data_IF_577226788573
#
_entry.id   IF_577226788573
#
_cell.length_a   1.000
_cell.length_b   1.000
_cell.length_c   1.000
_cell.angle_alpha   90.00
_cell.angle_beta   90.00
_cell.angle_gamma   90.00
#
_symmetry.space_group_name_H-M   'P 1'
#
loop_
_entity.id
_entity.type
_entity.pdbx_description
1 polymer ?
#
# COMPACT_ATOMS: atom_id res chain seq x y z
N UNK A 1 -10.91 32.04 -7.01
CA UNK A 1 -9.52 31.80 -6.67
C UNK A 1 -8.87 31.82 -5.27
N UNK A 2 -8.85 31.28 -4.94
CA UNK A 2 -8.19 30.53 -3.01
C UNK A 2 -6.83 29.98 -3.42
N UNK A 3 -5.89 30.99 -3.09
CA UNK A 3 -4.18 31.08 -3.27
C UNK A 3 -3.97 30.46 -1.94
N UNK A 4 -3.57 29.77 -1.24
CA UNK A 4 -3.10 29.36 -0.46
C UNK A 4 -1.48 29.70 -0.55
N UNK A 5 -1.04 30.37 0.95
CA UNK A 5 0.36 30.69 0.96
C UNK A 5 0.88 29.70 2.27
N UNK A 6 2.11 28.77 1.80
CA UNK A 6 2.76 28.51 2.94
C UNK A 6 3.71 29.29 3.23
N UNK A 7 3.56 29.74 4.88
CA UNK A 7 4.80 30.37 5.61
C UNK A 7 5.72 30.01 6.09
N UNK A 8 6.89 30.49 6.77
CA UNK A 8 7.62 29.47 7.52
C UNK A 8 7.13 29.41 8.92
N UNK A 9 7.72 27.63 9.28
CA UNK A 9 6.99 27.10 9.85
C UNK A 9 7.17 28.12 11.56
N UNK A 10 9.04 28.49 11.58
CA UNK A 10 9.24 29.19 12.87
C UNK A 10 9.23 30.52 12.83
N UNK A 11 8.92 31.19 11.99
CA UNK A 11 8.42 32.78 12.07
C UNK A 11 6.41 32.90 12.35
N UNK A 12 5.82 31.66 12.06
CA UNK A 12 4.30 31.50 12.25
C UNK A 12 4.21 31.19 13.83
N UNK A 13 5.41 30.03 14.40
CA UNK A 13 5.16 29.68 15.79
C UNK A 13 5.36 30.63 16.81
N UNK A 14 6.72 31.22 16.50
CA UNK A 14 6.83 32.59 17.44
C UNK A 14 5.91 34.00 17.44
N UNK A 15 4.85 34.49 16.32
CA UNK A 15 3.80 34.49 16.10
C UNK A 15 2.02 33.86 17.24
N UNK A 16 2.35 33.18 17.06
CA UNK A 16 0.74 31.89 17.53
C UNK A 16 1.24 31.42 19.17
N UNK A 17 2.56 30.95 19.12
CA UNK A 17 2.51 30.58 20.49
C UNK A 17 2.30 31.61 21.65
N UNK A 18 2.69 32.39 21.78
CA UNK A 18 2.18 33.84 22.91
C UNK A 18 0.94 33.53 23.15
N UNK A 19 0.28 33.58 22.01
CA UNK A 19 -1.50 33.36 21.78
C UNK A 19 -2.28 32.02 22.57
N UNK A 20 -1.46 30.87 21.91
CA UNK A 20 -2.01 29.39 22.62
C UNK A 20 -1.58 29.45 23.90
N UNK A 21 -0.77 29.85 23.98
CA UNK A 21 0.16 29.69 25.66
C UNK A 21 -1.10 30.80 26.87
N UNK A 22 -1.73 30.86 26.53
CA UNK A 22 -2.42 31.96 27.48
C UNK A 22 -3.50 30.69 27.82
N UNK A 23 -3.99 29.99 27.06
CA UNK A 23 -4.90 29.01 27.73
C UNK A 23 -4.52 27.15 27.39
N UNK A 24 -3.09 26.96 27.48
CA UNK A 24 -2.44 26.06 27.11
C UNK A 24 -1.47 25.89 28.02
N UNK A 25 -1.54 24.55 29.05
CA UNK A 25 -0.28 23.97 29.91
C UNK A 25 0.50 23.52 28.71
N UNK A 26 0.10 22.68 28.26
CA UNK A 26 0.95 21.53 26.94
C UNK A 26 0.62 22.50 25.73
N UNK A 27 1.74 22.51 24.91
CA UNK A 27 1.87 23.33 23.65
C UNK A 27 2.51 21.79 22.82
N UNK A 28 1.37 20.69 21.73
CA UNK A 28 2.33 19.94 20.83
C UNK A 28 2.37 20.55 20.02
N UNK A 29 3.78 20.68 19.12
CA UNK A 29 3.90 20.91 17.40
C UNK A 29 3.66 19.46 16.47
N UNK A 30 2.79 19.23 15.63
CA UNK A 30 3.25 17.92 14.72
C UNK A 30 3.85 18.75 13.51
N UNK A 31 4.83 18.24 12.95
CA UNK A 31 6.00 18.79 11.95
C UNK A 31 5.83 17.67 11.33
N UNK A 32 5.64 18.12 9.92
CA UNK A 32 5.80 17.33 8.65
C UNK A 32 6.60 18.06 7.45
N UNK A 33 7.83 17.77 8.11
CA UNK A 33 9.01 18.61 7.48
C UNK A 33 10.62 17.79 7.48
N UNK A 34 11.64 18.35 6.96
CA UNK A 34 12.78 17.24 7.13
C UNK A 34 13.04 17.45 8.81
N UNK A 35 14.17 16.16 9.01
CA UNK A 35 14.49 15.78 10.37
C UNK A 35 15.39 17.31 10.68
N UNK A 36 15.73 17.79 10.03
CA UNK A 36 16.72 18.82 10.76
C UNK A 36 16.18 19.97 10.97
N UNK A 37 15.35 20.29 10.34
CA UNK A 37 13.98 21.59 10.16
C UNK A 37 13.24 21.62 11.33
N UNK A 38 12.63 20.32 12.09
CA UNK A 38 12.10 20.35 13.45
C UNK A 38 12.78 20.18 14.10
N UNK A 39 14.24 19.40 14.46
CA UNK A 39 14.85 19.87 15.56
C UNK A 39 15.06 21.40 15.63
N UNK A 40 15.27 21.88 14.45
CA UNK A 40 15.24 23.44 14.61
C UNK A 40 14.50 23.78 15.31
N UNK A 41 13.08 23.73 14.76
CA UNK A 41 11.79 24.03 15.58
C UNK A 41 11.51 23.48 16.65
N UNK A 42 12.54 22.45 17.53
CA UNK A 42 12.43 22.07 18.90
C UNK A 42 13.31 22.58 19.51
N UNK A 43 14.52 23.46 18.93
CA UNK A 43 15.40 24.25 19.50
C UNK A 43 15.16 25.37 19.66
N UNK A 44 13.84 25.95 19.55
CA UNK A 44 13.67 27.59 19.80
C UNK A 44 12.50 27.36 21.21
N UNK A 45 12.88 26.59 21.72
CA UNK A 45 11.63 25.97 22.95
C UNK A 45 10.48 26.69 23.24
N UNK A 46 9.91 26.85 21.91
CA UNK A 46 8.39 27.11 22.11
C UNK A 46 7.32 26.13 22.16
N UNK A 47 7.03 24.92 21.58
CA UNK A 47 6.52 23.60 21.92
C UNK A 47 6.97 23.19 23.26
N UNK A 48 6.15 22.12 23.82
CA UNK A 48 6.31 21.43 24.93
C UNK A 48 6.55 19.43 24.86
N UNK A 49 6.40 18.98 23.33
CA UNK A 49 6.84 18.36 22.57
C UNK A 49 6.75 18.66 20.78
N UNK A 50 7.82 17.86 20.48
CA UNK A 50 7.60 18.20 18.98
C UNK A 50 7.85 16.91 18.49
N UNK A 51 6.31 17.06 17.34
CA UNK A 51 6.29 15.58 16.62
C UNK A 51 6.53 15.42 15.12
N UNK A 52 7.73 15.22 14.89
CA UNK A 52 8.03 14.90 13.30
C UNK A 52 7.92 13.69 12.74
N UNK A 53 6.94 13.93 11.88
CA UNK A 53 6.39 12.84 11.16
C UNK A 53 6.74 13.33 9.82
N UNK A 54 7.87 12.90 9.00
CA UNK A 54 8.22 12.77 7.29
C UNK A 54 9.21 11.47 7.00
N UNK A 55 9.01 10.87 5.62
CA UNK A 55 9.23 9.69 4.92
C UNK A 55 10.84 9.84 5.06
N UNK A 56 11.66 9.32 6.03
CA UNK A 56 12.58 8.92 6.20
C UNK A 56 13.24 7.37 5.87
N UNK A 57 14.81 7.31 5.30
CA UNK A 57 15.00 6.17 4.68
C UNK A 57 15.00 5.44 6.02
N UNK A 58 15.27 5.98 6.93
CA UNK A 58 15.31 4.29 8.45
C UNK A 58 14.11 4.01 8.97
N UNK A 59 13.61 2.84 8.75
CA UNK A 59 12.52 2.53 9.67
C UNK A 59 13.11 1.75 10.60
N UNK A 60 12.99 1.55 11.83
CA UNK A 60 12.95 1.23 13.08
C UNK A 60 11.42 -0.19 13.32
N UNK A 61 12.17 -1.59 12.89
CA UNK A 61 11.28 -2.23 12.69
C UNK A 61 11.50 -2.78 14.37
N UNK A 62 10.70 -3.79 14.54
CA UNK A 62 10.76 -4.76 15.87
C UNK A 62 11.61 -6.08 15.76
N UNK A 63 11.98 -6.75 16.87
CA UNK A 63 12.80 -8.17 16.47
C UNK A 63 12.20 -8.84 15.74
N UNK A 64 12.19 -9.95 15.52
CA UNK A 64 11.41 -11.33 15.15
C UNK A 64 10.47 -11.78 16.59
N UNK A 65 9.06 -11.51 16.23
CA UNK A 65 8.15 -12.52 17.42
C UNK A 65 7.87 -10.94 18.75
N UNK A 66 8.44 -9.89 18.23
CA UNK A 66 8.42 -8.61 19.38
C UNK A 66 7.22 -8.18 18.24
N UNK A 67 6.37 -7.14 19.08
CA UNK A 67 5.71 -5.89 18.45
C UNK A 67 5.72 -4.54 19.01
N UNK A 68 6.39 -4.59 20.12
CA UNK A 68 6.99 -3.43 20.64
C UNK A 68 7.69 -3.29 20.80
N UNK A 69 8.53 -1.88 20.69
CA UNK A 69 9.66 -1.19 20.17
C UNK A 69 9.90 -0.22 20.68
N UNK A 70 11.12 -0.09 22.07
CA UNK A 70 11.65 1.36 22.52
C UNK A 70 11.96 2.51 21.32
N UNK A 71 10.86 3.28 20.95
CA UNK A 71 11.69 4.43 20.12
C UNK A 71 12.20 5.53 20.75
N UNK A 72 13.48 5.88 20.12
CA UNK A 72 14.34 7.13 20.71
C UNK A 72 13.61 8.56 20.94
N UNK A 73 13.69 9.05 21.75
CA UNK A 73 13.12 10.26 21.86
C UNK A 73 14.22 11.81 22.22
N UNK A 74 14.63 12.87 22.58
CA UNK A 74 15.61 13.45 22.89
C UNK A 74 15.15 14.42 23.58
N UNK A 75 15.69 14.93 25.23
CA UNK A 75 15.41 15.90 25.58
C UNK A 75 15.58 17.21 25.35
N UNK A 76 15.26 18.08 24.52
CA UNK A 76 15.23 19.12 24.30
C UNK A 76 14.99 20.40 25.03
N UNK A 77 15.53 21.86 24.05
CA UNK A 77 14.89 23.25 24.85
C UNK A 77 13.18 23.06 24.91
N UNK A 78 13.01 22.14 24.22
CA UNK A 78 11.49 21.89 23.78
C UNK A 78 10.81 20.87 24.97
N UNK A 79 11.68 20.78 25.69
CA UNK A 79 11.03 19.01 26.46
C UNK A 79 11.01 17.75 26.15
N UNK A 80 10.41 17.76 24.84
CA UNK A 80 10.73 16.63 24.31
C UNK A 80 10.20 16.37 22.92
N UNK A 81 10.96 16.01 22.10
CA UNK A 81 11.60 16.01 20.60
C UNK A 81 11.34 14.24 20.04
N UNK A 82 10.11 14.11 19.30
CA UNK A 82 10.06 12.36 18.54
C UNK A 82 10.54 12.53 17.42
N UNK A 83 10.71 11.56 16.78
CA UNK A 83 11.01 10.96 15.58
C UNK A 83 10.08 9.89 15.31
N UNK A 84 9.19 10.21 14.40
CA UNK A 84 8.10 8.93 13.94
C UNK A 84 9.46 8.07 13.33
N UNK A 85 9.84 6.84 13.49
CA UNK A 85 10.81 6.09 13.18
C UNK A 85 10.17 4.94 12.22
N UNK A 86 8.84 5.74 11.83
CA UNK A 86 8.43 4.29 10.83
C UNK A 86 7.54 4.80 9.63
N UNK A 87 8.04 4.37 8.26
CA UNK A 87 6.97 4.61 6.96
C UNK A 87 5.82 4.36 6.57
N UNK A 88 5.11 3.18 7.14
CA UNK A 88 3.77 2.51 7.43
C UNK A 88 3.03 2.73 8.37
N UNK A 89 1.73 2.57 7.76
CA UNK A 89 0.37 2.58 8.78
C UNK A 89 0.56 1.19 10.06
N UNK A 90 1.47 0.61 10.31
CA UNK A 90 1.67 -0.47 10.67
C UNK A 90 2.22 -0.51 12.14
N UNK A 91 1.88 0.83 12.62
CA UNK A 91 2.51 1.04 13.99
C UNK A 91 1.94 2.14 14.96
N UNK A 92 1.66 2.39 15.75
CA UNK A 92 0.68 3.58 16.42
C UNK A 92 1.87 3.91 17.43
N UNK A 93 2.36 5.07 17.50
CA UNK A 93 3.10 5.81 18.86
C UNK A 93 2.36 5.67 19.30
N UNK A 94 3.47 5.35 20.97
CA UNK A 94 2.55 5.65 22.49
C UNK A 94 3.66 6.17 22.87
N UNK A 95 3.44 7.71 23.41
CA UNK A 95 4.19 8.57 23.95
C UNK A 95 3.28 8.63 25.68
N UNK A 96 4.45 8.13 26.71
CA UNK A 96 3.61 8.22 28.19
C UNK A 96 4.73 9.39 28.96
N UNK A 97 4.03 10.34 29.30
CA UNK A 97 4.87 11.48 30.10
C UNK A 97 4.10 11.55 31.26
N UNK A 98 5.33 11.90 32.14
CA UNK A 98 4.85 12.42 33.65
C UNK A 98 5.45 14.11 33.74
N UNK A 99 4.56 14.75 34.26
CA UNK A 99 5.47 16.49 34.75
C UNK A 99 5.32 16.14 36.44
N UNK A 100 6.42 16.86 36.84
CA UNK A 100 6.14 17.50 37.85
C UNK A 100 5.50 18.69 38.70
N UNK A 101 4.92 19.00 39.47
CA UNK A 101 4.19 20.11 39.78
C UNK A 101 5.25 21.22 39.71
N UNK A 102 6.66 21.02 39.41
CA UNK A 102 7.57 22.35 38.87
C UNK A 102 7.33 22.35 37.46
N UNK A 103 6.39 21.73 36.55
CA UNK A 103 6.16 21.92 35.29
C UNK A 103 7.55 21.43 34.61
N UNK A 104 8.43 20.43 35.30
CA UNK A 104 9.24 19.69 34.61
C UNK A 104 8.78 18.37 34.30
N UNK A 105 9.32 17.62 33.10
CA UNK A 105 9.08 16.04 32.32
C UNK A 105 9.80 15.07 33.26
N UNK A 106 9.95 14.41 33.90
CA UNK A 106 10.56 13.33 35.26
C UNK A 106 10.75 12.13 34.43
N UNK A 107 9.83 11.53 33.74
CA UNK A 107 9.68 10.30 32.77
C UNK A 107 9.20 10.54 31.48
N UNK A 108 9.50 9.95 30.16
CA UNK A 108 9.26 9.91 29.02
C UNK A 108 9.65 8.88 28.80
N UNK A 109 8.55 8.18 27.88
CA UNK A 109 8.48 7.05 27.19
C UNK A 109 8.12 7.11 25.88
N UNK A 110 8.68 6.52 24.64
CA UNK A 110 8.21 6.42 23.63
C UNK A 110 8.63 4.97 23.07
N UNK A 111 7.35 4.36 22.63
CA UNK A 111 6.84 3.04 21.95
C UNK A 111 6.49 2.92 20.84
N UNK A 112 6.79 2.45 20.20
CA UNK A 112 6.04 2.12 18.87
C UNK A 112 5.44 0.41 18.98
N UNK A 113 4.26 0.80 18.73
CA UNK A 113 3.05 -0.56 18.81
C UNK A 113 2.61 -0.80 17.40
N UNK A 114 3.37 -2.21 17.08
CA UNK A 114 3.30 -2.49 16.16
C UNK A 114 2.03 -3.52 16.04
N UNK A 115 1.18 -3.29 14.87
CA UNK A 115 0.05 -3.89 14.42
C UNK A 115 -0.47 -5.07 13.96
N UNK A 116 0.37 -6.27 14.12
CA UNK A 116 0.18 -7.31 14.08
C UNK A 116 -1.50 -8.40 14.32
N UNK A 117 -1.25 -9.11 14.58
CA UNK A 117 -2.46 -10.34 14.79
C UNK A 117 -2.36 -10.37 15.97
N UNK A 118 -1.94 -10.24 16.68
CA UNK A 118 -2.17 -10.09 18.12
C UNK A 118 -3.23 -9.25 18.62
N UNK A 119 -3.63 -8.28 17.99
CA UNK A 119 -4.58 -7.32 17.86
C UNK A 119 -5.39 -7.49 17.13
N UNK A 120 -6.59 -7.54 18.05
CA UNK A 120 -8.29 -7.55 17.69
C UNK A 120 -8.33 -6.55 16.78
N UNK A 121 -9.75 -6.63 15.67
CA UNK A 121 -9.14 -5.60 14.33
C UNK A 121 -11.01 -5.11 15.79
N UNK A 122 -11.59 -3.68 15.12
CA UNK A 122 -12.77 -3.23 15.74
C UNK A 122 -13.68 -3.61 14.99
N UNK A 123 -14.86 -4.24 15.70
CA UNK A 123 -15.92 -4.79 14.47
C UNK A 123 -16.85 -4.00 13.98
N UNK A 124 -16.72 -2.11 14.43
CA UNK A 124 -17.48 -1.09 13.97
C UNK A 124 -16.21 -0.54 13.03
N UNK A 125 -15.04 -0.96 13.10
CA UNK A 125 -14.29 0.05 12.32
C UNK A 125 -14.40 -0.97 10.60
N UNK A 126 -14.72 -2.62 11.17
CA UNK A 126 -14.52 -3.15 9.89
C UNK A 126 -15.60 -3.17 9.28
N UNK A 127 -16.93 -3.02 9.89
CA UNK A 127 -18.29 -2.77 9.73
C UNK A 127 -18.54 -1.49 8.50
N UNK A 128 -17.50 -0.25 8.70
CA UNK A 128 -17.30 0.98 8.18
C UNK A 128 -16.33 0.88 6.92
N UNK A 129 -15.55 0.25 7.24
CA UNK A 129 -14.23 -0.29 6.05
C UNK A 129 -15.25 -0.94 4.85
N UNK A 130 -15.79 -2.25 5.24
CA UNK A 130 -17.18 -3.08 4.40
C UNK A 130 -17.87 -2.12 3.59
N UNK A 131 -18.83 -1.57 4.69
CA UNK A 131 -19.24 -0.73 3.94
C UNK A 131 -18.60 0.53 2.80
N UNK A 132 -17.93 1.31 3.07
CA UNK A 132 -16.55 2.05 1.86
C UNK A 132 -16.50 0.67 0.94
N UNK A 133 -15.72 -0.40 1.03
CA UNK A 133 -15.57 -1.10 -0.27
C UNK A 133 -16.78 -1.51 -0.82
N UNK A 134 -17.80 -1.66 -0.17
CA UNK A 134 -19.08 -2.09 -0.84
C UNK A 134 -19.69 -0.22 -2.01
N UNK A 135 -19.47 0.71 -1.29
CA UNK A 135 -19.67 1.70 -2.06
C UNK A 135 -18.47 2.36 -3.29
N UNK A 136 -17.01 1.76 -3.06
CA UNK A 136 -16.26 1.90 -3.81
C UNK A 136 -16.51 0.75 -5.26
N UNK A 137 -16.85 -0.22 -4.80
CA UNK A 137 -17.02 -1.41 -6.05
C UNK A 137 -18.17 -0.70 -6.40
N UNK A 138 -19.34 -0.51 -6.06
CA UNK A 138 -20.62 -0.55 -7.28
C UNK A 138 -20.45 1.12 -7.80
N UNK A 139 -19.60 2.22 -7.28
CA UNK A 139 -19.04 3.46 -7.91
C UNK A 139 -18.04 2.92 -9.27
N UNK A 140 -17.18 1.83 -8.84
CA UNK A 140 -16.01 1.58 -9.99
C UNK A 140 -16.82 0.83 -11.24
N UNK A 141 -17.48 -0.40 -10.72
CA UNK A 141 -18.47 -1.35 -11.38
C UNK A 141 -19.63 -0.12 -12.44
N UNK A 142 -20.22 0.85 -11.89
CA UNK A 142 -20.87 1.97 -12.75
C UNK A 142 -20.22 2.30 -13.99
N UNK A 143 -18.84 3.22 -13.52
CA UNK A 143 -18.44 3.96 -14.01
C UNK A 143 -17.80 2.72 -15.32
N UNK A 144 -17.34 2.12 -14.58
CA UNK A 144 -16.82 0.57 -16.25
C UNK A 144 -18.28 0.51 -17.42
N UNK A 145 -19.36 0.57 -16.77
CA UNK A 145 -20.33 -0.31 -17.53
C UNK A 145 -20.82 0.96 -18.83
N UNK A 146 -20.88 2.22 -17.86
CA UNK A 146 -21.28 3.65 -18.61
C UNK A 146 -19.75 3.78 -19.62
N UNK A 147 -18.94 3.37 -19.09
CA UNK A 147 -17.59 3.78 -20.27
C UNK A 147 -18.17 2.56 -21.46
N UNK A 148 -17.97 1.40 -21.07
CA UNK A 148 -18.19 0.36 -22.28
C UNK A 148 -19.57 0.66 -23.18
N UNK A 149 -20.45 1.00 -22.55
CA UNK A 149 -21.64 0.81 -22.90
C UNK A 149 -21.37 2.09 -24.45
N UNK A 150 -20.75 3.39 -23.65
CA UNK A 150 -20.50 4.41 -24.78
C UNK A 150 -18.90 3.86 -25.58
N UNK A 151 -18.12 3.04 -25.28
CA UNK A 151 -17.35 2.65 -26.26
C UNK A 151 -17.90 1.75 -27.44
N UNK A 152 -19.05 1.02 -26.67
CA UNK A 152 -19.25 -0.15 -27.65
C UNK A 152 -20.70 -0.17 -28.76
N UNK A 153 -21.58 1.59 -28.12
CA UNK A 153 -21.63 2.66 -29.03
C UNK A 153 -21.19 3.41 -30.02
N UNK A 154 -19.68 3.47 -30.09
CA UNK A 154 -19.21 4.24 -30.64
C UNK A 154 -18.33 2.81 -31.58
N UNK A 155 -18.03 1.60 -31.05
CA UNK A 155 -17.81 0.98 -32.01
C UNK A 155 -18.78 0.24 -33.03
N UNK A 156 -19.67 0.08 -32.69
CA UNK A 156 -21.11 -0.28 -33.81
C UNK A 156 -21.30 0.97 -34.01
N UNK A 157 -21.24 2.17 -34.05
CA UNK A 157 -21.41 3.44 -35.20
C UNK A 157 -20.61 3.04 -36.16
N UNK A 158 -19.45 2.35 -36.28
CA UNK A 158 -18.68 2.31 -37.15
C UNK A 158 -18.30 0.58 -37.81
N UNK A 159 -19.46 0.30 -37.79
CA UNK A 159 -19.97 -1.07 -38.59
C UNK A 159 -19.28 -2.45 -38.01
N UNK A 160 -18.56 -2.12 -36.63
CA UNK A 160 -17.69 -3.46 -36.41
C UNK A 160 -18.78 -4.05 -34.69
N UNK A 161 -18.11 -5.16 -34.53
CA UNK A 161 -18.74 -5.76 -33.56
C UNK A 161 -17.86 -5.56 -32.14
N UNK A 162 -18.34 -5.04 -31.38
CA UNK A 162 -17.73 -5.25 -29.98
C UNK A 162 -17.14 -6.34 -28.89
N UNK A 163 -17.62 -7.09 -29.55
CA UNK A 163 -17.16 -8.69 -29.25
C UNK A 163 -16.20 -9.41 -30.03
N UNK A 164 -16.04 -9.15 -30.57
CA UNK A 164 -14.88 -9.30 -31.97
C UNK A 164 -13.79 -8.49 -31.56
N UNK A 165 -14.07 -6.97 -31.43
CA UNK A 165 -12.92 -6.18 -31.22
C UNK A 165 -12.05 -6.27 -29.93
N UNK A 166 -13.34 -6.75 -28.65
CA UNK A 166 -12.14 -7.20 -27.54
C UNK A 166 -11.53 -8.56 -28.00
N UNK A 167 -12.19 -9.59 -28.76
CA UNK A 167 -11.44 -10.97 -28.53
C UNK A 167 -10.18 -10.35 -29.01
N UNK A 168 -9.99 -9.73 -30.30
CA UNK A 168 -8.77 -9.48 -30.88
C UNK A 168 -8.10 -8.64 -30.26
N UNK A 169 -8.52 -7.53 -29.21
CA UNK A 169 -7.38 -6.85 -28.57
C UNK A 169 -6.84 -7.60 -27.74
N UNK A 170 -7.17 -8.19 -27.42
CA UNK A 170 -7.03 -9.51 -26.10
C UNK A 170 -5.50 -9.76 -25.88
N UNK A 171 -4.81 -9.37 -25.21
CA UNK A 171 -3.03 -9.61 -24.93
C UNK A 171 -2.52 -11.06 -24.09
N UNK A 172 -3.82 -11.48 -23.40
CA UNK A 172 -3.58 -12.14 -22.28
C UNK A 172 -4.24 -13.52 -22.59
N UNK A 173 -3.65 -14.36 -22.55
CA UNK A 173 -4.68 -16.17 -22.40
C UNK A 173 -4.92 -16.34 -21.76
N UNK A 174 -4.39 -16.28 -20.78
CA UNK A 174 -4.76 -17.25 -19.28
C UNK A 174 -4.25 -18.31 -18.72
N UNK A 175 -3.88 -19.14 -17.22
CA UNK A 175 -3.14 -20.19 -16.82
C UNK A 175 -4.07 -21.15 -18.03
N UNK A 176 -5.43 -21.66 -18.20
CA UNK A 176 -5.84 -22.51 -18.93
C UNK A 176 -5.15 -22.37 -19.99
N UNK A 177 -5.32 -21.36 -21.13
CA UNK A 177 -4.63 -21.91 -22.13
C UNK A 177 -3.09 -22.14 -22.08
N UNK A 178 -2.44 -21.82 -21.19
CA UNK A 178 -0.95 -22.19 -21.16
C UNK A 178 -0.67 -23.68 -20.50
N UNK A 179 -1.70 -24.10 -19.74
CA UNK A 179 -1.59 -25.53 -19.23
C UNK A 179 -1.61 -26.54 -20.44
N UNK A 180 -1.74 -25.98 -21.89
CA UNK A 180 -2.58 -27.01 -22.99
C UNK A 180 -1.30 -27.56 -23.17
N UNK A 181 -0.32 -26.49 -23.40
CA UNK A 181 1.41 -26.88 -23.51
C UNK A 181 2.16 -27.39 -23.25
N UNK A 182 2.50 -26.59 -21.35
CA UNK A 182 2.92 -26.41 -20.54
C UNK A 182 2.15 -27.04 -19.33
N UNK A 183 2.02 -28.30 -19.20
CA UNK A 183 1.66 -28.92 -18.14
C UNK A 183 1.82 -29.06 -16.69
N UNK A 184 3.27 -28.83 -17.12
CA UNK A 184 4.33 -29.37 -15.85
C UNK A 184 4.63 -28.32 -15.28
N UNK A 185 4.78 -26.73 -15.79
CA UNK A 185 4.95 -26.03 -15.30
C UNK A 185 3.25 -25.04 -14.49
N UNK A 186 1.95 -25.69 -15.21
CA UNK A 186 1.10 -24.95 -14.80
C UNK A 186 0.99 -26.01 -13.29
N UNK A 187 1.42 -27.00 -13.21
CA UNK A 187 0.95 -27.72 -12.15
C UNK A 187 2.02 -27.45 -10.80
N UNK A 188 3.09 -27.11 -10.95
CA UNK A 188 4.04 -26.31 -10.30
C UNK A 188 3.75 -25.29 -9.80
N UNK A 189 3.08 -24.26 -11.20
CA UNK A 189 1.91 -22.90 -10.30
C UNK A 189 0.79 -23.04 -9.64
N UNK A 190 0.31 -24.17 -9.80
CA UNK A 190 -0.98 -24.26 -9.08
C UNK A 190 -1.23 -24.90 -7.74
N UNK A 191 -0.02 -25.33 -6.95
CA UNK A 191 0.19 -25.81 -5.89
C UNK A 191 0.74 -24.62 -5.22
N UNK A 192 1.15 -23.47 -5.81
CA UNK A 192 1.78 -22.38 -5.18
C UNK A 192 0.80 -20.95 -4.31
N UNK A 193 0.75 -20.19 -3.39
CA UNK A 193 -0.34 -19.36 -3.45
C UNK A 193 -0.46 -18.35 -4.33
N UNK A 194 0.27 -17.40 -5.07
CA UNK A 194 0.03 -17.22 -6.41
C UNK A 194 -1.40 -17.91 -7.26
N UNK A 195 -1.31 -18.86 -7.60
CA UNK A 195 -3.11 -19.33 -7.88
C UNK A 195 -4.28 -19.64 -7.13
N UNK A 196 -4.30 -19.33 -6.19
CA UNK A 196 -5.29 -18.09 -5.53
C UNK A 196 -5.22 -16.72 -4.71
N UNK A 197 -4.14 -16.46 -4.75
CA UNK A 197 -3.77 -15.26 -3.97
C UNK A 197 -5.37 -14.31 -4.54
N UNK A 198 -6.20 -13.99 -5.37
CA UNK A 198 -7.31 -13.31 -4.76
C UNK A 198 -8.44 -13.80 -4.10
N UNK A 199 -7.95 -15.18 -2.94
CA UNK A 199 -9.44 -15.39 -2.15
C UNK A 199 -8.30 -14.97 -0.88
N UNK A 200 -7.25 -14.37 -0.85
CA UNK A 200 -6.80 -13.83 0.53
C UNK A 200 -7.54 -12.26 0.48
N UNK A 201 -7.95 -11.31 -0.33
CA UNK A 201 -8.91 -10.00 -0.63
C UNK A 201 -10.27 -10.58 -0.82
N UNK A 202 -10.74 -11.87 -1.19
CA UNK A 202 -12.30 -11.97 -0.87
C UNK A 202 -12.79 -11.92 0.33
N UNK A 203 -11.96 -12.73 1.25
CA UNK A 203 -11.80 -13.02 2.64
C UNK A 203 -11.88 -11.64 3.54
N UNK A 204 -11.20 -10.89 2.93
CA UNK A 204 -10.97 -9.27 4.00
C UNK A 204 -12.18 -8.59 3.03
N UNK A 205 -12.89 -8.60 1.99
CA UNK A 205 -13.77 -7.77 1.28
C UNK A 205 -12.93 -6.56 0.31
N UNK A 206 -11.27 -6.33 0.22
CA UNK A 206 -10.73 -5.98 -0.50
C UNK A 206 -10.12 -6.63 -2.20
N UNK A 207 -11.21 -6.98 -2.35
CA UNK A 207 -10.93 -7.24 -4.04
C UNK A 207 -11.14 -6.41 -5.22
N UNK A 208 -11.94 -5.04 -4.77
CA UNK A 208 -11.56 -3.84 -5.85
C UNK A 208 -10.93 -3.10 -4.82
N UNK A 209 -9.91 -3.24 -3.69
CA UNK A 209 -9.00 -2.63 -3.73
C UNK A 209 -8.01 -1.96 -4.89
N UNK A 210 -7.25 -0.90 -5.10
CA UNK A 210 -6.48 -0.82 -6.35
C UNK A 210 -5.02 -1.18 -5.88
N UNK A 211 -5.08 -1.09 -4.80
CA UNK A 211 -3.57 -1.36 -3.74
C UNK A 211 -3.31 -2.36 -3.43
N UNK A 212 -4.24 -3.72 -3.26
CA UNK A 212 -4.39 -4.85 -3.29
C UNK A 212 -4.74 -5.77 -4.57
N UNK A 213 -5.61 -5.35 -5.37
CA UNK A 213 -5.31 -6.31 -6.74
C UNK A 213 -4.39 -6.15 -7.66
N UNK A 214 -3.32 -4.94 -7.96
CA UNK A 214 -2.41 -4.79 -8.10
C UNK A 214 -1.26 -6.34 -7.92
N UNK A 215 -1.02 -6.88 -6.88
CA UNK A 215 -0.08 -7.94 -6.47
C UNK A 215 -0.94 -9.32 -6.20
N UNK A 216 -2.65 -9.28 -6.44
CA UNK A 216 -3.18 -10.67 -6.12
C UNK A 216 -3.64 -10.58 -7.48
N UNK A 217 -3.50 -9.91 -8.80
CA UNK A 217 -4.27 -10.81 -9.89
C UNK A 217 -3.24 -10.48 -11.04
N UNK A 218 -3.63 -10.67 -12.18
CA UNK A 218 -2.72 -10.63 -13.40
C UNK A 218 -3.00 -9.56 -14.30
N UNK A 219 -2.16 -9.13 -14.68
CA UNK A 219 -1.97 -7.65 -15.85
C UNK A 219 -2.94 -5.99 -14.91
N UNK A 220 -3.07 -6.24 -13.75
CA UNK A 220 -3.95 -5.17 -13.70
C UNK A 220 -3.44 -3.72 -13.78
N UNK A 221 -4.25 -2.90 -14.05
CA UNK A 221 -3.57 -1.76 -14.66
C UNK A 221 -2.77 -1.57 -16.08
N UNK A 222 -2.72 -3.25 -16.90
CA UNK A 222 -2.47 -3.41 -18.36
C UNK A 222 -3.54 -3.17 -18.95
N UNK A 223 -2.87 -3.19 -20.41
CA UNK A 223 -3.75 -3.15 -21.46
C UNK A 223 -4.53 -4.43 -21.72
N UNK A 224 -5.82 -4.80 -21.55
CA UNK A 224 -6.80 -5.64 -21.38
C UNK A 224 -6.24 -6.59 -20.44
N UNK A 225 -5.30 -6.54 -19.08
CA UNK A 225 -4.94 -7.43 -18.43
C UNK A 225 -6.72 -7.73 -16.96
N UNK A 226 -6.61 -7.87 -15.58
CA UNK A 226 -7.36 -7.92 -14.61
C UNK A 226 -7.83 -6.86 -14.59
N UNK A 227 -9.10 -6.81 -14.36
CA UNK A 227 -9.84 -5.38 -14.26
C UNK A 227 -10.76 -5.54 -12.73
N UNK A 228 -11.99 -6.64 -13.20
CA UNK A 228 -12.52 -6.78 -11.77
C UNK A 228 -13.25 -8.53 -11.84
N UNK A 229 -13.11 -9.38 -11.07
CA UNK A 229 -14.52 -10.48 -11.11
C UNK A 229 -15.51 -10.85 -11.95
N UNK A 230 -15.83 -9.42 -12.27
CA UNK A 230 -17.18 -9.63 -13.41
C UNK A 230 -16.68 -9.42 -15.12
N UNK A 231 -15.72 -8.71 -15.27
CA UNK A 231 -15.20 -8.26 -16.54
C UNK A 231 -13.75 -9.43 -17.16
N UNK A 232 -13.07 -9.95 -16.46
CA UNK A 232 -12.37 -10.54 -16.44
C UNK A 232 -11.79 -11.93 -15.48
N UNK A 233 -12.82 -12.14 -14.73
CA UNK A 233 -12.32 -13.63 -13.93
C UNK A 233 -11.08 -14.51 -14.21
N UNK A 234 -11.22 -14.66 -15.48
CA UNK A 234 -10.04 -15.43 -15.81
C UNK A 234 -8.69 -15.08 -15.88
N UNK A 235 -7.98 -14.21 -15.36
CA UNK A 235 -7.14 -12.71 -15.17
C UNK A 235 -7.22 -12.84 -13.73
N UNK A 236 -7.80 -13.56 -12.95
CA UNK A 236 -7.83 -13.59 -11.55
C UNK A 236 -6.82 -14.22 -11.16
N UNK A 237 -5.90 -14.04 -9.77
CA UNK A 237 -4.86 -14.35 -9.05
C UNK A 237 -3.35 -13.89 -10.10
N UNK A 238 -2.68 -14.38 -9.12
CA UNK A 238 -0.87 -14.73 -9.33
C UNK A 238 -0.69 -15.40 -11.21
N UNK A 239 -1.37 -15.40 -11.81
CA UNK A 239 -1.23 -16.35 -13.14
C UNK A 239 0.67 -16.22 -13.85
N UNK A 240 0.68 -17.68 -14.67
CA UNK A 240 1.82 -17.20 -15.50
C UNK A 240 2.21 -16.13 -16.67
N UNK A 241 0.97 -15.36 -16.82
CA UNK A 241 1.59 -13.72 -17.37
C UNK A 241 1.95 -12.59 -16.74
N UNK A 242 2.05 -12.93 -15.02
CA UNK A 242 2.26 -12.14 -14.50
C UNK A 242 3.58 -11.67 -14.48
N UNK A 243 4.39 -12.80 -14.43
CA UNK A 243 5.99 -13.01 -14.79
C UNK A 243 6.24 -13.11 -16.24
N UNK A 244 5.73 -13.85 -16.80
CA UNK A 244 6.13 -14.33 -18.38
C UNK A 244 5.50 -13.29 -19.12
N UNK A 245 4.74 -12.04 -18.94
CA UNK A 245 4.29 -11.15 -19.37
C UNK A 245 2.66 -11.97 -20.77
N UNK A 246 2.28 -10.98 -21.46
CA UNK A 246 1.16 -11.24 -21.77
C UNK A 246 0.97 -12.13 -23.32
N UNK A 247 0.39 -13.69 -23.39
CA UNK A 247 0.74 -14.73 -23.95
C UNK A 247 -0.21 -15.26 -25.03
N UNK A 248 -1.03 -14.43 -25.01
CA UNK A 248 -2.26 -14.49 -26.47
C UNK A 248 -1.63 -14.32 -27.54
N UNK A 249 -0.35 -13.64 -27.82
CA UNK A 249 0.48 -13.58 -29.33
C UNK A 249 1.32 -14.82 -29.58
N UNK A 250 1.62 -15.38 -28.03
CA UNK A 250 2.30 -16.52 -28.15
C UNK A 250 1.33 -18.15 -28.10
N UNK A 251 0.38 -17.77 -27.46
CA UNK A 251 -0.60 -19.03 -27.04
C UNK A 251 -0.82 -19.48 -28.96
N UNK A 252 -1.31 -18.25 -30.01
CA UNK A 252 -1.59 -18.52 -31.18
C UNK A 252 -0.56 -19.08 -32.13
N UNK A 253 1.08 -18.53 -31.64
CA UNK A 253 1.96 -18.96 -32.82
C UNK A 253 2.84 -18.89 -31.56
N UNK A 254 2.99 -20.24 -31.13
CA UNK A 254 4.05 -21.00 -30.31
C UNK A 254 5.43 -21.02 -30.62
N UNK A 255 6.41 -20.01 -29.92
CA UNK A 255 7.53 -19.86 -30.44
C UNK A 255 8.72 -19.54 -29.38
N UNK A 256 9.94 -20.21 -29.74
CA UNK A 256 10.56 -20.35 -28.62
C UNK A 256 11.28 -18.77 -28.20
N UNK A 257 11.86 -18.59 -27.08
CA UNK A 257 12.19 -17.38 -26.49
C UNK A 257 10.83 -16.43 -25.79
N UNK A 258 9.83 -16.85 -25.97
CA UNK A 258 8.92 -15.86 -25.08
C UNK A 258 9.16 -16.13 -23.94
N UNK A 259 8.61 -15.98 -22.76
CA UNK A 259 8.59 -15.61 -21.27
C UNK A 259 9.81 -15.05 -20.63
N UNK A 260 10.48 -14.75 -21.04
CA UNK A 260 12.10 -14.71 -20.33
C UNK A 260 11.45 -13.84 -18.90
N UNK A 261 12.23 -14.52 -17.67
CA UNK A 261 11.35 -13.62 -16.55
C UNK A 261 12.77 -13.55 -15.61
N UNK A 262 12.99 -12.77 -14.75
CA UNK A 262 13.40 -12.84 -13.45
C UNK A 262 13.31 -12.30 -11.88
N UNK A 263 14.34 -11.87 -11.39
CA UNK A 263 14.08 -11.53 -10.16
C UNK A 263 12.82 -10.14 -9.93
N UNK A 264 13.27 -9.16 -11.04
CA UNK A 264 12.25 -7.57 -10.66
C UNK A 264 10.77 -7.62 -11.37
N UNK A 265 10.64 -9.38 -11.75
CA UNK A 265 8.99 -9.58 -11.56
C UNK A 265 8.22 -10.07 -10.43
N UNK A 266 9.32 -10.86 -9.57
CA UNK A 266 8.73 -10.91 -8.06
C UNK A 266 9.03 -9.51 -7.18
N UNK A 267 9.84 -8.77 -7.64
CA UNK A 267 9.87 -7.62 -6.53
C UNK A 267 8.53 -6.14 -6.91
N UNK A 268 8.15 -6.79 -8.40
CA UNK A 268 7.01 -6.26 -8.41
C UNK A 268 5.65 -5.95 -7.59
N UNK A 269 5.65 -7.06 -6.59
CA UNK A 269 4.88 -7.27 -5.62
C UNK A 269 5.46 -7.64 -4.38
N UNK A 270 6.41 -7.98 -4.61
CA UNK A 270 7.42 -8.23 -2.98
C UNK A 270 8.80 -7.14 -2.80
N UNK A 271 8.08 -6.58 -2.33
CA UNK A 271 8.94 -4.92 -2.14
C UNK A 271 9.56 -4.93 -0.76
N UNK A 272 10.56 -4.30 -0.13
CA UNK A 272 10.43 -3.82 1.41
C UNK A 272 10.02 -3.79 2.59
N UNK A 273 8.64 -3.03 1.55
CA UNK A 273 7.21 -2.18 2.18
C UNK A 273 6.64 -3.47 2.35
N UNK A 274 6.05 -4.46 1.23
CA UNK A 274 4.81 -5.10 1.18
C UNK A 274 5.42 -6.61 1.64
N UNK A 275 6.54 -7.07 1.20
CA UNK A 275 7.25 -8.70 2.15
C UNK A 275 8.72 -8.50 2.64
N UNK A 276 8.77 -7.70 3.63
CA UNK A 276 10.17 -7.22 4.00
C UNK A 276 11.00 -8.66 4.39
N UNK A 277 10.50 -9.78 4.01
CA UNK A 277 11.49 -11.15 4.51
C UNK A 277 11.46 -11.76 3.18
N UNK A 278 11.30 -11.21 1.74
CA UNK A 278 11.43 -11.88 0.81
C UNK A 278 12.59 -12.35 0.85
N UNK A 279 13.23 -13.28 0.38
CA UNK A 279 14.19 -14.26 0.00
C UNK A 279 13.52 -14.23 -1.72
N UNK A 280 14.25 -14.23 -2.46
CA UNK A 280 14.32 -14.51 -3.89
C UNK A 280 14.92 -15.94 -4.05
N UNK A 281 16.29 -15.94 -3.90
CA UNK A 281 17.08 -17.06 -4.20
C UNK A 281 16.08 -18.00 -3.43
N UNK A 282 15.02 -17.99 -2.46
CA UNK A 282 14.70 -19.17 -1.39
C UNK A 282 12.99 -19.56 -1.93
N UNK A 283 12.74 -18.67 -2.34
CA UNK A 283 11.35 -18.28 -3.01
C UNK A 283 11.20 -19.03 -4.67
N UNK A 284 12.01 -18.71 -5.43
CA UNK A 284 12.53 -18.91 -6.71
C UNK A 284 12.37 -20.96 -7.11
N UNK A 285 13.29 -20.83 -5.97
CA UNK A 285 13.39 -22.64 -6.11
C UNK A 285 11.50 -22.83 -5.96
N UNK A 286 10.62 -22.55 -5.34
CA UNK A 286 9.63 -23.03 -5.31
C UNK A 286 8.39 -23.22 -6.45
N UNK A 287 9.09 -22.12 -7.25
CA UNK A 287 7.82 -21.56 -8.55
C UNK A 287 8.68 -22.27 -9.97
N UNK A 288 9.79 -22.29 -10.04
CA UNK A 288 10.96 -22.52 -11.22
C UNK A 288 10.26 -24.03 -11.53
N UNK A 289 10.55 -24.16 -13.02
CA UNK A 289 9.97 -24.73 -13.95
C UNK A 289 10.64 -25.08 -14.98
#
# INVERSE_FOLDING_TARGET
>A
DTSVKIGDAADLLKKLAPVLRKDTDILVVAAHMTMDDAKAISAMGIGDVVICSHIEKESLMPEKDKNVVDAPYSDGVSGVFLKSLTRTNWSVGKLEMKRSQANKWQAVSNKLLYLDREYEESPEIVKMFDAHNIELRDFYVKQREEMRAQLDKKIRARGLDPDEMRERNKRYAGHASCKECHAKAYDVWKDTRHSRAIDTLKNTKQEFDPECVGCHTTGYNQLTGFINMRETPELANVQCEACHGAGKAHAAKPAAGYGATGEEHCRSCHTEELDPDFDYEKMWKKIAH
#
